data_IF_712424876133
#
_entry.id   IF_712424876133
#
_cell.length_a   1.000
_cell.length_b   1.000
_cell.length_c   1.000
_cell.angle_alpha   90.00
_cell.angle_beta   90.00
_cell.angle_gamma   90.00
#
_symmetry.space_group_name_H-M   'P 1'
#
loop_
_entity.id
_entity.type
_entity.pdbx_description
1 polymer ?
#
# COMPACT_ATOMS: atom_id res chain seq x y z
N UNK A 1 -2.75 -54.60 -8.09
CA UNK A 1 -3.72 -53.75 -6.99
C UNK A 1 -2.77 -52.39 -6.36
N UNK A 2 -3.40 -50.87 -7.17
CA UNK A 2 -2.82 -49.81 -7.03
C UNK A 2 -2.01 -49.37 -5.40
N UNK A 3 -1.26 -48.72 -5.53
CA UNK A 3 -1.19 -47.22 -4.57
C UNK A 3 0.05 -47.57 -3.55
N UNK A 4 1.01 -46.84 -2.95
CA UNK A 4 1.03 -45.01 -4.23
C UNK A 4 2.77 -45.15 -3.01
N UNK A 5 3.28 -44.36 -4.21
CA UNK A 5 4.74 -43.77 -3.96
C UNK A 5 4.24 -42.23 -2.80
N UNK A 6 4.83 -42.76 -1.57
CA UNK A 6 5.13 -41.19 -0.10
C UNK A 6 6.38 -41.51 -0.44
N UNK A 7 7.41 -40.42 -1.15
CA UNK A 7 8.47 -39.77 -0.96
C UNK A 7 8.81 -38.62 -1.84
N UNK A 8 7.91 -38.05 -2.28
CA UNK A 8 8.51 -36.70 -2.97
C UNK A 8 7.90 -35.42 -2.71
N UNK A 9 7.44 -34.94 -1.72
CA UNK A 9 6.96 -33.93 -1.20
C UNK A 9 7.65 -33.21 -0.15
N UNK A 10 8.32 -33.76 0.81
CA UNK A 10 8.74 -33.18 2.04
C UNK A 10 10.49 -32.25 1.94
N UNK A 11 11.07 -32.52 0.42
CA UNK A 11 11.92 -31.68 0.08
C UNK A 11 11.91 -30.13 -0.36
N UNK A 12 10.40 -29.75 -1.10
CA UNK A 12 10.09 -28.51 -1.35
C UNK A 12 9.47 -27.61 -0.47
N UNK A 13 9.02 -28.33 0.99
CA UNK A 13 9.11 -27.23 2.08
C UNK A 13 10.56 -26.95 2.75
N UNK A 14 11.98 -27.58 2.53
CA UNK A 14 13.06 -26.94 2.81
C UNK A 14 14.10 -26.23 1.29
N UNK A 15 13.65 -25.29 1.66
CA UNK A 15 14.82 -24.21 1.33
C UNK A 15 13.40 -22.04 1.28
N UNK A 16 13.01 -22.46 2.57
CA UNK A 16 12.32 -21.14 3.06
C UNK A 16 13.55 -19.88 3.05
N UNK A 17 13.91 -19.63 1.35
CA UNK A 17 14.85 -18.71 1.64
C UNK A 17 14.02 -17.50 1.43
N UNK A 18 14.48 -16.28 2.40
CA UNK A 18 14.16 -15.12 2.55
C UNK A 18 12.85 -14.50 2.71
N UNK A 19 12.96 -13.58 3.99
CA UNK A 19 11.42 -13.25 4.51
C UNK A 19 10.86 -12.18 3.44
N UNK A 20 10.14 -11.80 3.34
CA UNK A 20 9.34 -11.08 2.09
C UNK A 20 9.23 -9.75 2.86
N UNK A 21 9.42 -8.95 2.23
CA UNK A 21 9.96 -7.64 3.42
C UNK A 21 8.54 -7.14 3.07
N UNK A 22 7.59 -6.13 3.37
CA UNK A 22 6.07 -4.91 3.45
C UNK A 22 6.13 -4.54 2.00
N UNK A 23 7.46 -4.04 1.81
CA UNK A 23 8.16 -2.89 0.95
C UNK A 23 7.68 -3.75 -0.80
N UNK A 24 8.27 -5.11 -0.73
CA UNK A 24 8.00 -5.67 -1.73
C UNK A 24 6.84 -6.43 -2.18
N UNK A 25 5.52 -6.14 -1.64
CA UNK A 25 4.39 -6.25 -1.66
C UNK A 25 3.60 -5.14 -1.79
N UNK A 26 3.72 -3.91 -1.16
CA UNK A 26 3.70 -2.47 -1.88
C UNK A 26 4.18 -2.16 -3.52
N UNK A 27 5.54 -2.87 -3.72
CA UNK A 27 5.84 -2.78 -5.18
C UNK A 27 4.83 -3.21 -6.30
N UNK A 28 4.79 -4.80 -5.62
CA UNK A 28 3.94 -5.90 -7.01
C UNK A 28 2.52 -5.16 -7.10
N UNK A 29 1.71 -4.35 -5.64
CA UNK A 29 0.37 -4.13 -5.84
C UNK A 29 0.53 -2.72 -6.66
N UNK A 30 1.75 -2.15 -6.43
CA UNK A 30 1.93 -0.96 -7.09
C UNK A 30 2.10 -0.73 -8.54
N UNK A 31 2.80 -1.74 -9.09
CA UNK A 31 3.15 -2.28 -10.70
C UNK A 31 1.89 -2.85 -11.42
N UNK A 32 1.57 -3.76 -10.74
CA UNK A 32 -0.53 -4.14 -10.82
C UNK A 32 -1.30 -3.04 -11.30
N UNK A 33 -1.27 -2.31 -10.22
CA UNK A 33 -2.56 -1.01 -10.57
C UNK A 33 -2.12 -0.09 -11.34
N UNK A 34 -0.53 -0.08 -12.09
CA UNK A 34 -0.05 0.99 -13.07
C UNK A 34 0.03 0.25 -14.03
N UNK A 35 -0.26 -1.12 -14.19
CA UNK A 35 0.01 -2.09 -15.71
C UNK A 35 1.39 -2.04 -16.15
N UNK A 36 2.63 -2.37 -15.27
CA UNK A 36 4.03 -2.86 -15.59
C UNK A 36 3.72 -4.23 -15.50
N UNK A 37 4.51 -5.16 -16.35
CA UNK A 37 5.08 -6.04 -16.49
C UNK A 37 5.81 -6.39 -15.48
N UNK A 38 5.42 -7.22 -14.55
CA UNK A 38 6.30 -7.65 -13.41
C UNK A 38 6.97 -9.25 -13.87
N UNK A 39 8.34 -9.13 -14.21
CA UNK A 39 9.09 -10.25 -14.54
C UNK A 39 9.57 -10.72 -13.46
N UNK A 40 8.85 -10.47 -12.47
CA UNK A 40 9.04 -10.90 -10.81
C UNK A 40 7.82 -12.26 -11.27
N UNK A 41 7.86 -13.09 -11.18
CA UNK A 41 7.18 -14.05 -10.58
C UNK A 41 7.01 -14.76 -9.40
N UNK A 42 6.35 -13.73 -8.71
CA UNK A 42 6.54 -13.95 -7.50
C UNK A 42 4.90 -14.74 -7.08
N UNK A 43 4.52 -15.09 -6.38
CA UNK A 43 3.41 -16.00 -5.68
C UNK A 43 1.88 -15.20 -6.13
N UNK A 44 1.41 -15.89 -7.11
CA UNK A 44 -0.29 -15.61 -6.38
C UNK A 44 -0.75 -15.07 -5.13
N UNK A 45 -0.46 -13.73 -4.97
CA UNK A 45 -1.17 -13.39 -3.93
C UNK A 45 -2.60 -13.02 -4.45
N UNK A 46 -3.27 -14.55 -4.15
CA UNK A 46 -4.43 -15.17 -4.78
C UNK A 46 -5.63 -14.00 -3.64
N UNK A 47 -4.86 -13.22 -2.84
CA UNK A 47 -6.02 -12.19 -1.22
C UNK A 47 -4.77 -11.39 -1.27
N UNK A 48 -5.40 -10.71 -0.23
CA UNK A 48 -4.49 -9.53 0.38
C UNK A 48 -4.32 -10.04 1.90
N UNK A 49 -5.26 -11.44 2.31
CA UNK A 49 -5.11 -11.61 3.27
C UNK A 49 -3.74 -12.50 3.70
N UNK A 50 -2.98 -12.81 2.32
CA UNK A 50 -1.33 -13.47 2.56
C UNK A 50 -0.35 -12.26 2.76
N UNK A 51 -0.83 -11.25 2.05
CA UNK A 51 0.07 -9.96 2.18
C UNK A 51 -0.02 -9.65 3.99
N UNK A 52 -1.59 -9.80 4.34
CA UNK A 52 -2.05 -9.05 5.61
C UNK A 52 -1.14 -10.29 7.06
N UNK A 53 -1.10 -11.55 6.57
CA UNK A 53 -0.46 -12.57 7.78
C UNK A 53 0.86 -12.42 7.30
N UNK A 54 1.79 -11.94 6.55
CA UNK A 54 2.90 -11.70 6.76
C UNK A 54 3.19 -10.29 7.54
N UNK A 55 2.48 -9.86 7.43
CA UNK A 55 2.74 -8.26 8.25
C UNK A 55 2.44 -8.12 9.38
N UNK A 56 1.51 -9.45 10.26
CA UNK A 56 1.01 -9.98 11.66
C UNK A 56 2.20 -10.58 11.83
N UNK A 57 3.54 -11.35 11.18
CA UNK A 57 4.42 -11.87 11.56
C UNK A 57 5.59 -11.16 11.64
N UNK A 58 5.70 -9.79 10.88
CA UNK A 58 6.75 -8.98 11.09
C UNK A 58 6.39 -7.77 11.91
N UNK A 59 6.56 -8.09 13.74
CA UNK A 59 5.94 -7.08 14.17
C UNK A 59 6.58 -5.39 13.95
N UNK A 60 5.90 -4.57 13.23
CA UNK A 60 6.32 -3.07 12.58
C UNK A 60 6.51 -2.16 13.97
N UNK A 61 7.33 -1.96 14.86
CA UNK A 61 7.25 -1.84 16.46
C UNK A 61 7.34 0.05 15.93
N UNK A 62 6.20 0.29 16.44
CA UNK A 62 5.61 1.54 16.50
C UNK A 62 6.71 2.68 17.11
N UNK A 63 7.28 2.64 17.98
CA UNK A 63 8.87 3.46 18.74
C UNK A 63 9.84 3.69 17.50
N UNK A 64 9.90 2.97 16.62
CA UNK A 64 11.23 3.14 15.67
C UNK A 64 10.90 4.36 15.03
N UNK A 65 10.00 5.04 14.55
CA UNK A 65 9.60 5.84 13.38
C UNK A 65 9.34 7.11 14.04
N UNK A 66 10.15 7.94 13.60
CA UNK A 66 9.93 9.67 14.25
C UNK A 66 9.51 10.39 13.26
N UNK A 67 9.44 10.55 11.89
CA UNK A 67 8.63 10.91 10.96
C UNK A 67 7.26 11.03 10.98
N UNK A 68 6.53 11.99 11.14
CA UNK A 68 5.36 12.18 11.67
C UNK A 68 4.71 12.24 9.77
N UNK A 69 3.19 11.44 9.54
CA UNK A 69 2.27 11.61 8.86
C UNK A 69 2.34 12.95 8.07
N UNK A 70 2.45 13.90 8.73
CA UNK A 70 2.74 15.36 8.30
C UNK A 70 3.83 16.11 7.35
N UNK A 71 4.72 15.42 8.04
CA UNK A 71 6.19 15.82 7.47
C UNK A 71 6.74 14.43 5.86
N UNK A 72 5.62 13.58 5.37
CA UNK A 72 5.82 12.85 4.13
C UNK A 72 5.61 13.85 3.53
N UNK A 73 6.98 13.66 2.32
CA UNK A 73 6.89 14.27 1.14
C UNK A 73 6.42 13.73 0.25
N UNK A 74 6.00 12.07 0.21
CA UNK A 74 5.10 11.91 -1.09
C UNK A 74 3.45 12.10 -0.65
N UNK A 75 3.37 12.35 0.05
CA UNK A 75 2.06 13.03 0.68
C UNK A 75 1.94 14.37 0.09
N UNK A 76 2.76 15.45 0.33
CA UNK A 76 2.82 16.58 -0.10
C UNK A 76 2.88 16.64 -1.57
N UNK A 77 3.83 16.10 -2.31
CA UNK A 77 3.79 15.42 -3.98
C UNK A 77 2.47 15.58 -4.31
N UNK A 78 1.78 14.10 -3.89
CA UNK A 78 0.43 14.12 -4.18
C UNK A 78 -0.46 15.34 -4.30
N UNK A 79 -0.34 15.69 -3.08
CA UNK A 79 -1.73 16.79 -2.92
C UNK A 79 -1.25 17.97 -4.14
N UNK A 80 0.09 18.57 -4.48
CA UNK A 80 0.54 19.31 -4.99
C UNK A 80 0.63 19.39 -6.41
N UNK A 81 0.31 17.78 -7.17
CA UNK A 81 0.15 17.53 -8.46
C UNK A 81 -0.81 17.30 -8.70
N UNK A 82 -1.85 16.72 -7.89
CA UNK A 82 -3.55 17.02 -8.08
C UNK A 82 -3.84 18.48 -8.31
N UNK A 83 -3.10 19.64 -7.02
CA UNK A 83 -4.16 20.53 -7.01
C UNK A 83 -3.32 21.50 -8.36
N UNK A 84 -1.94 21.39 -8.85
CA UNK A 84 -1.13 21.97 -10.02
C UNK A 84 -2.13 21.18 -10.99
N UNK A 85 -2.85 20.15 -11.40
CA UNK A 85 -3.88 19.40 -12.60
C UNK A 85 -2.41 19.50 -13.57
N UNK A 86 -0.94 19.19 -13.12
CA UNK A 86 0.18 18.43 -13.71
C UNK A 86 0.25 17.37 -14.52
N UNK A 87 -1.02 16.40 -15.20
CA UNK A 87 -1.07 15.18 -15.64
C UNK A 87 -2.24 15.20 -16.24
N UNK A 88 -1.83 14.13 -17.61
CA UNK A 88 -2.97 13.96 -18.33
C UNK A 88 -4.25 13.32 -17.79
N UNK A 89 -4.15 11.96 -17.11
CA UNK A 89 -4.95 11.31 -16.05
C UNK A 89 -4.55 10.87 -15.06
N UNK A 90 -5.42 11.04 -14.21
CA UNK A 90 -5.67 10.42 -12.42
C UNK A 90 -6.21 9.43 -12.51
N UNK A 91 -5.78 8.45 -12.02
CA UNK A 91 -6.60 7.65 -11.26
C UNK A 91 -6.00 7.10 -9.70
N UNK A 92 -7.40 6.94 -9.02
CA UNK A 92 -7.50 6.46 -8.04
C UNK A 92 -7.80 4.73 -7.44
N UNK A 93 -7.34 4.39 -6.51
CA UNK A 93 -7.80 2.95 -6.49
C UNK A 93 -7.92 2.80 -4.82
N UNK A 94 -9.06 2.37 -3.97
CA UNK A 94 -8.99 2.06 -2.79
C UNK A 94 -8.76 0.56 -2.50
N UNK A 95 -8.79 0.51 -1.24
CA UNK A 95 -9.87 -1.32 -0.66
C UNK A 95 -10.90 -0.88 -1.31
N UNK A 96 -11.40 -1.78 -2.34
CA UNK A 96 -12.92 -2.18 -2.10
C UNK A 96 -13.76 -2.80 -1.21
N UNK A 97 -13.08 -3.26 -0.53
CA UNK A 97 -13.84 -3.52 1.33
C UNK A 97 -14.09 -2.14 1.90
N UNK A 98 -15.18 -1.40 1.81
CA UNK A 98 -15.95 -0.70 2.49
C UNK A 98 -15.31 -0.88 3.86
N UNK A 99 -14.61 -0.19 4.50
CA UNK A 99 -13.53 -0.44 5.98
C UNK A 99 -14.16 -0.34 6.66
N UNK A 100 -15.05 0.63 7.12
CA UNK A 100 -15.46 1.08 8.29
C UNK A 100 -16.26 0.09 9.31
N UNK A 101 -17.27 -0.73 8.29
CA UNK A 101 -17.87 -1.87 9.00
C UNK A 101 -16.55 -2.84 9.60
N UNK A 102 -15.38 -3.37 8.64
CA UNK A 102 -14.80 -4.18 9.00
C UNK A 102 -13.32 -3.54 9.59
N UNK A 103 -13.26 -2.31 9.83
CA UNK A 103 -12.13 -1.65 10.48
C UNK A 103 -11.06 -2.43 11.81
N UNK A 104 -12.10 -2.96 12.52
CA UNK A 104 -12.09 -3.41 13.56
C UNK A 104 -11.54 -5.06 13.23
N UNK A 105 -11.61 -5.57 11.91
CA UNK A 105 -11.04 -6.75 11.68
C UNK A 105 -10.14 -6.91 10.44
N UNK A 106 -9.61 -5.63 9.60
CA UNK A 106 -8.63 -6.03 9.03
C UNK A 106 -7.32 -4.70 9.66
N UNK A 107 -7.42 -4.07 10.57
CA UNK A 107 -5.96 -3.44 11.25
C UNK A 107 -5.13 -2.85 10.35
N UNK A 108 -5.94 -2.42 8.64
CA UNK A 108 -4.94 -2.01 7.70
C UNK A 108 -5.95 -1.28 6.54
N UNK A 109 -5.72 -0.30 5.93
CA UNK A 109 -6.42 0.29 4.63
C UNK A 109 -5.20 0.62 3.54
N UNK A 110 -5.67 0.72 2.01
CA UNK A 110 -4.70 0.64 0.66
C UNK A 110 -5.83 2.30 -0.02
N UNK A 111 -4.54 2.55 -0.10
CA UNK A 111 -4.92 3.73 -1.15
C UNK A 111 -3.78 4.33 -1.87
N UNK A 112 -4.26 4.34 -3.67
CA UNK A 112 -3.47 4.43 -4.38
C UNK A 112 -3.61 5.39 -5.01
N UNK A 113 -2.79 6.39 -5.54
CA UNK A 113 -2.86 7.21 -6.83
C UNK A 113 -2.02 7.22 -7.78
N UNK A 114 -2.59 6.94 -9.45
CA UNK A 114 -1.72 6.71 -10.17
C UNK A 114 -1.75 7.85 -11.10
N UNK A 115 -0.69 8.88 -11.52
CA UNK A 115 -1.24 9.75 -12.19
C UNK A 115 -0.02 9.61 -13.55
N UNK A 116 -0.93 9.75 -14.96
CA UNK A 116 -0.11 9.45 -16.12
C UNK A 116 0.29 11.22 -16.55
N UNK A 117 1.46 10.90 -16.63
CA UNK A 117 2.14 12.64 -17.63
C UNK A 117 2.38 12.20 -18.49
N UNK A 118 2.74 12.96 -19.34
CA UNK A 118 2.99 13.53 -20.83
C UNK A 118 3.93 12.36 -21.71
N UNK A 119 5.25 11.91 -20.47
CA UNK A 119 6.15 10.94 -20.73
C UNK A 119 6.30 9.93 -19.85
N UNK A 120 5.54 9.53 -18.83
CA UNK A 120 5.84 8.59 -17.85
C UNK A 120 4.82 8.58 -16.52
N UNK A 121 4.84 7.62 -16.04
CA UNK A 121 3.51 7.63 -15.21
C UNK A 121 4.07 7.64 -13.68
N UNK A 122 3.92 7.86 -12.73
CA UNK A 122 3.82 8.08 -11.14
C UNK A 122 2.83 7.53 -10.46
N UNK A 123 3.21 6.59 -9.90
CA UNK A 123 2.29 6.19 -8.58
C UNK A 123 2.95 6.23 -7.33
N UNK A 124 1.84 6.08 -6.91
CA UNK A 124 1.74 6.39 -5.34
C UNK A 124 1.11 5.17 -5.05
N UNK A 125 1.35 4.47 -3.91
CA UNK A 125 0.42 3.37 -3.08
C UNK A 125 0.89 3.45 -1.50
N UNK A 126 0.38 3.65 -0.53
CA UNK A 126 0.01 4.07 0.55
C UNK A 126 -0.64 2.94 1.49
N UNK A 127 -0.15 2.05 2.71
CA UNK A 127 -0.54 1.48 3.41
C UNK A 127 -0.84 1.85 4.82
N UNK A 128 -2.11 1.50 5.63
CA UNK A 128 -2.12 2.48 6.21
C UNK A 128 -2.34 1.36 7.46
N UNK A 129 -1.17 1.19 8.90
CA UNK A 129 -1.41 -0.04 9.00
C UNK A 129 -1.41 0.39 10.61
N UNK A 130 -2.50 -0.54 11.75
CA UNK A 130 -3.04 0.21 13.25
C UNK A 130 -2.53 -1.05 13.88
N UNK A 131 -0.78 -0.90 14.66
CA UNK A 131 -0.78 -2.13 15.50
C UNK A 131 -1.44 -2.41 16.35
N UNK A 132 -1.95 -1.12 17.14
CA UNK A 132 -2.78 -1.48 17.98
C UNK A 132 -4.32 -0.82 17.85
N UNK A 133 -5.33 -1.54 18.06
CA UNK A 133 -6.84 -1.04 17.67
C UNK A 133 -7.30 -0.21 18.87
N UNK A 134 -7.87 1.10 19.08
CA UNK A 134 -8.58 1.65 20.29
C UNK A 134 -9.96 0.81 20.21
N UNK A 135 -10.56 -0.05 20.92
CA UNK A 135 -11.47 -1.13 20.92
C UNK A 135 -12.59 -0.06 21.14
N UNK A 136 -12.49 1.24 21.88
CA UNK A 136 -13.80 2.12 22.34
C UNK A 136 -14.15 3.21 21.03
N UNK A 137 -13.03 3.27 20.21
CA UNK A 137 -12.74 4.45 19.22
C UNK A 137 -11.67 3.96 18.13
N UNK A 138 -12.33 3.28 17.40
CA UNK A 138 -11.43 2.68 16.19
C UNK A 138 -10.53 3.45 15.66
N UNK A 139 -11.49 4.88 15.08
CA UNK A 139 -10.84 5.79 14.23
C UNK A 139 -9.67 7.01 14.83
N UNK A 140 -9.52 6.53 16.08
CA UNK A 140 -8.56 7.28 17.15
C UNK A 140 -7.37 6.34 17.55
N UNK A 141 -7.18 5.51 16.50
CA UNK A 141 -6.02 4.43 17.07
C UNK A 141 -4.85 4.99 16.21
N UNK A 142 -4.13 5.14 16.77
CA UNK A 142 -2.06 5.37 16.48
C UNK A 142 -2.19 4.20 15.12
N UNK A 143 -1.21 4.53 14.58
CA UNK A 143 -0.68 3.93 13.42
C UNK A 143 0.88 4.13 12.46
N UNK A 144 0.89 3.26 11.44
CA UNK A 144 1.77 3.72 10.88
C UNK A 144 1.28 3.81 9.46
N UNK A 145 1.90 4.75 8.33
CA UNK A 145 1.71 4.86 7.04
C UNK A 145 2.80 4.57 6.12
N UNK A 146 2.84 3.61 5.12
CA UNK A 146 4.00 3.23 4.57
C UNK A 146 3.48 3.50 3.12
N UNK A 147 4.44 4.41 2.22
CA UNK A 147 4.03 4.54 1.02
C UNK A 147 5.29 4.01 0.04
N UNK A 148 4.56 3.58 -0.68
CA UNK A 148 5.90 3.70 -2.04
C UNK A 148 5.10 4.28 -2.95
N UNK A 149 6.47 4.97 -3.92
CA UNK A 149 6.47 5.81 -4.86
C UNK A 149 6.91 5.02 -6.16
N UNK A 150 6.60 4.68 -7.29
CA UNK A 150 6.68 3.85 -8.84
C UNK A 150 6.95 5.27 -9.62
N UNK A 151 8.12 5.11 -10.29
CA UNK A 151 8.53 5.74 -11.00
C UNK A 151 8.22 5.06 -12.51
N UNK A 152 7.56 5.29 -13.78
CA UNK A 152 7.96 4.28 -15.18
C UNK A 152 8.32 4.97 -15.95
N UNK A 153 9.01 4.96 -16.93
CA UNK A 153 9.44 6.65 -17.87
C UNK A 153 10.88 5.52 -18.65
N UNK A 154 10.58 5.63 -19.95
CA UNK A 154 11.92 5.16 -21.24
C UNK A 154 11.42 3.68 -20.91
N UNK A 155 10.83 2.39 -20.34
CA UNK A 155 10.83 1.74 -19.77
C UNK A 155 11.53 1.00 -18.44
N UNK A 156 12.39 2.30 -17.99
CA UNK A 156 12.86 1.94 -16.24
C UNK A 156 11.63 2.31 -15.76
N UNK A 157 11.84 1.38 -14.35
CA UNK A 157 11.24 1.80 -13.33
C UNK A 157 11.59 2.15 -11.69
N UNK A 158 11.25 2.81 -11.50
CA UNK A 158 12.17 3.66 -10.28
C UNK A 158 11.06 3.59 -9.02
N UNK A 159 11.72 3.06 -7.59
CA UNK A 159 10.96 2.69 -6.44
C UNK A 159 11.68 3.41 -5.40
N UNK A 160 10.54 4.17 -4.37
CA UNK A 160 11.44 4.66 -3.53
C UNK A 160 10.18 4.56 -2.43
N UNK A 161 10.55 4.66 -0.72
CA UNK A 161 9.44 4.71 -0.27
C UNK A 161 9.72 5.54 1.17
N UNK A 162 8.56 5.71 2.16
CA UNK A 162 8.10 6.19 3.05
C UNK A 162 7.41 5.87 4.07
N UNK A 163 7.88 5.89 5.46
CA UNK A 163 7.33 5.58 6.18
C UNK A 163 6.93 7.14 7.74
N UNK A 164 6.10 7.07 8.01
CA UNK A 164 5.79 7.80 8.53
C UNK A 164 4.46 7.35 10.33
N UNK A 165 4.67 7.94 11.02
CA UNK A 165 3.53 7.70 12.31
C UNK A 165 2.26 8.38 12.38
N UNK A 166 1.51 8.23 12.76
CA UNK A 166 0.44 8.92 13.66
C UNK A 166 0.13 8.62 14.62
N UNK A 167 0.05 9.09 15.84
CA UNK A 167 -0.97 9.01 17.22
C UNK A 167 -2.57 9.35 17.13
N UNK A 168 -2.59 9.47 16.31
CA UNK A 168 -4.65 9.74 15.45
C UNK A 168 -5.26 9.81 14.35
N UNK A 169 -5.77 8.71 14.26
CA UNK A 169 -6.14 8.41 12.71
C UNK A 169 -7.11 9.63 11.94
N UNK A 170 -8.36 9.96 13.10
CA UNK A 170 -9.05 10.92 12.60
C UNK A 170 -8.31 12.01 12.63
N UNK A 171 -7.76 12.41 13.07
CA UNK A 171 -7.02 13.57 12.88
C UNK A 171 -5.65 13.81 12.15
N UNK A 172 -4.97 12.86 12.11
CA UNK A 172 -3.70 13.34 11.29
C UNK A 172 -4.12 12.29 10.04
N UNK A 173 -4.55 11.51 9.19
CA UNK A 173 -4.92 10.99 8.09
C UNK A 173 -5.93 10.77 7.54
N UNK A 174 -6.98 10.46 8.29
CA UNK A 174 -8.47 10.59 7.44
C UNK A 174 -8.59 11.77 6.67
N UNK A 175 -8.09 13.33 7.14
CA UNK A 175 -8.50 14.84 6.62
C UNK A 175 -7.85 14.33 5.00
N UNK A 176 -6.40 14.22 5.22
CA UNK A 176 -5.59 13.67 3.68
C UNK A 176 -6.45 12.79 3.00
N UNK A 177 -7.14 11.50 3.13
CA UNK A 177 -7.75 11.16 2.28
C UNK A 177 -8.74 11.91 2.13
N UNK A 178 -9.59 12.43 2.76
CA UNK A 178 -10.60 13.18 2.25
C UNK A 178 -10.14 13.96 1.49
N UNK A 179 -9.15 15.00 1.57
CA UNK A 179 -8.85 16.06 0.57
C UNK A 179 -8.20 15.35 -0.28
N UNK A 180 -7.35 14.34 -0.51
CA UNK A 180 -6.62 13.84 -1.92
C UNK A 180 -8.16 13.59 -2.57
N UNK A 181 -9.22 12.83 -1.94
CA UNK A 181 -10.55 12.31 -2.71
C UNK A 181 -11.55 13.28 -3.13
N UNK A 182 -11.59 14.68 -2.69
CA UNK A 182 -12.13 15.87 -2.91
C UNK A 182 -11.51 16.23 -4.56
N UNK A 183 -9.87 16.57 -4.04
CA UNK A 183 -9.34 17.17 -5.46
C UNK A 183 -9.47 16.05 -6.39
N UNK A 184 -9.14 14.87 -6.17
CA UNK A 184 -9.37 13.74 -7.25
C UNK A 184 -10.81 14.05 -8.31
N UNK A 185 -11.77 14.25 -7.20
CA UNK A 185 -13.51 14.30 -7.85
C UNK A 185 -13.37 15.66 -8.36
N UNK A 186 -12.53 16.48 -8.28
CA UNK A 186 -12.78 18.10 -8.64
C UNK A 186 -11.99 18.18 -10.29
N UNK A 187 -11.50 17.02 -10.71
CA UNK A 187 -10.65 16.99 -12.08
C UNK A 187 -11.29 15.75 -13.01
N UNK A 188 -12.22 15.08 -11.99
CA UNK A 188 -12.84 14.37 -13.04
C UNK A 188 -13.87 15.47 -14.00
N UNK A 189 -13.46 14.83 -15.30
CA UNK A 189 -13.82 15.03 -16.57
C UNK A 189 -15.63 15.12 -16.50
N UNK A 190 -16.17 15.86 -16.44
CA UNK A 190 -18.02 15.31 -16.67
C UNK A 190 -18.38 15.23 -18.49
#
# INVERSE_FOLDING_TARGET
MTQWSKGKDMSRQKKLDKSIKIEDLLEEELRREMFIQSGKKFRYIDDWDTVMHSVYELPIEYGGYTKRIHESKFLKEMVDTLTSGSFEEVKRSESRRKQMQRFTKTMTMYYNLIFKMKDHKVGYGALIYFPELNQKQPERSKGIVLIAKCIAKDGKVDFSYEKARFDDFLIEVKPYIELLGDLYRAHKPT
#
